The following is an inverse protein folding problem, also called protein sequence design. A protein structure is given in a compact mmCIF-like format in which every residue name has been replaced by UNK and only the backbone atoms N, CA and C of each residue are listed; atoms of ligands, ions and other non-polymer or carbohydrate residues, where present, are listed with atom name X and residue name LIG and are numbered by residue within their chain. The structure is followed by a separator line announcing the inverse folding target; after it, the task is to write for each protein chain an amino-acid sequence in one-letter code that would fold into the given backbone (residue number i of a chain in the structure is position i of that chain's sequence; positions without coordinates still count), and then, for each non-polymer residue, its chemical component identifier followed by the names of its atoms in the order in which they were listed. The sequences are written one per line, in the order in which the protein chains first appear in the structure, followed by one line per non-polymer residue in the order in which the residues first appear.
data_IF_396774426907
#
_entry.id   IF_396774426907
#
_cell.length_a   1.000
_cell.length_b   1.000
_cell.length_c   1.000
_cell.angle_alpha   90.00
_cell.angle_beta   90.00
_cell.angle_gamma   90.00
#
_symmetry.space_group_name_H-M   'P 1'
#
loop_
_entity.id
_entity.type
_entity.pdbx_description
1 polymer ?
#
# COMPACT_ATOMS: atom_id res chain seq x y z
N UNK A 1 12.19 -25.50 -3.41
CA UNK A 1 12.90 -23.95 -3.68
C UNK A 1 13.15 -22.76 -2.43
N UNK A 2 14.20 -22.38 -2.93
CA UNK A 2 14.82 -21.16 -1.81
C UNK A 2 13.76 -20.17 -1.93
N UNK A 3 13.37 -19.03 -1.16
CA UNK A 3 13.10 -18.43 -0.86
C UNK A 3 14.05 -17.35 -1.91
N UNK A 4 13.25 -16.36 -2.61
CA UNK A 4 13.67 -15.37 -3.42
C UNK A 4 12.98 -14.28 -2.78
N UNK A 5 14.25 -13.22 -2.35
CA UNK A 5 14.14 -11.62 -1.81
C UNK A 5 13.40 -11.10 -2.98
N UNK A 6 12.04 -10.20 -3.02
CA UNK A 6 12.06 -9.66 -4.52
C UNK A 6 11.60 -8.10 -4.11
N UNK A 7 11.81 -7.49 -2.90
CA UNK A 7 11.79 -6.08 -2.40
C UNK A 7 12.37 -5.85 -1.00
N UNK A 8 12.57 -4.85 -1.15
CA UNK A 8 12.58 -4.16 0.50
C UNK A 8 11.55 -2.82 0.57
N UNK A 9 11.29 -2.85 -0.15
CA UNK A 9 10.08 -1.28 -0.05
C UNK A 9 8.72 -1.74 1.12
N UNK A 10 8.90 -1.01 1.77
CA UNK A 10 7.95 -1.03 3.32
C UNK A 10 6.75 -0.79 2.76
N UNK A 11 5.73 -1.81 2.53
CA UNK A 11 4.46 -2.24 2.26
C UNK A 11 3.54 -0.98 3.52
N UNK A 12 3.03 -0.06 4.13
CA UNK A 12 2.18 0.11 4.45
C UNK A 12 1.08 -0.59 4.82
N UNK A 13 1.06 -0.83 6.28
CA UNK A 13 -0.36 -1.80 7.10
C UNK A 13 -0.54 -2.86 5.83
N UNK A 14 0.37 -3.42 5.65
CA UNK A 14 0.03 -4.90 5.31
C UNK A 14 -0.36 -5.67 4.29
N UNK A 15 -1.20 -4.31 3.52
CA UNK A 15 -2.31 -4.39 2.43
C UNK A 15 -1.19 -4.97 1.01
N UNK A 16 -0.65 -6.02 1.19
CA UNK A 16 -0.47 -6.65 -0.23
C UNK A 16 -1.14 -7.39 -0.69
N UNK A 17 -1.38 -7.79 -2.37
CA UNK A 17 -2.38 -7.95 -2.91
C UNK A 17 -1.76 -9.00 -4.68
N UNK A 18 -1.53 -10.00 -4.85
CA UNK A 18 -1.67 -10.50 -6.19
C UNK A 18 -1.75 -9.34 -7.08
N UNK A 19 -1.48 -8.98 -8.60
CA UNK A 19 -1.55 -8.74 -9.61
C UNK A 19 -2.96 -9.56 -10.15
N UNK A 20 -3.68 -9.26 -11.18
CA UNK A 20 -5.03 -10.50 -11.12
C UNK A 20 -4.96 -11.43 -12.13
N UNK A 21 -3.58 -11.17 -13.04
CA UNK A 21 -2.68 -12.14 -13.75
C UNK A 21 -1.72 -12.70 -13.13
N UNK A 22 -1.82 -12.70 -11.65
CA UNK A 22 -0.39 -13.16 -11.28
C UNK A 22 0.87 -13.05 -11.21
N UNK A 23 1.36 -12.14 -11.98
CA UNK A 23 2.78 -11.56 -12.29
C UNK A 23 3.59 -10.92 -11.21
N UNK A 24 2.61 -10.17 -10.27
CA UNK A 24 3.52 -9.32 -9.71
C UNK A 24 2.91 -9.48 -8.15
N UNK A 25 3.35 -8.67 -7.00
CA UNK A 25 2.64 -8.00 -5.57
C UNK A 25 2.35 -6.39 -5.87
N UNK A 26 0.82 -6.08 -5.59
CA UNK A 26 0.58 -4.81 -5.49
C UNK A 26 0.45 -4.55 -4.21
N UNK A 27 0.81 -3.46 -3.75
CA UNK A 27 1.02 -2.55 -2.15
C UNK A 27 1.02 -1.29 -2.37
N UNK A 28 0.23 -0.95 -1.20
CA UNK A 28 0.47 0.55 -0.89
C UNK A 28 1.87 0.78 -0.39
N UNK A 29 2.25 2.30 -0.88
CA UNK A 29 3.37 3.20 -0.70
C UNK A 29 3.46 3.98 -0.59
N UNK A 30 4.02 4.95 0.31
CA UNK A 30 4.44 6.58 -0.01
C UNK A 30 5.83 6.59 0.50
N UNK A 31 5.90 7.44 -0.82
CA UNK A 31 6.87 8.55 -0.98
C UNK A 31 6.76 9.57 -1.52
N UNK A 32 7.41 10.13 -0.01
CA UNK A 32 7.62 11.85 -0.39
C UNK A 32 5.93 12.36 0.49
N UNK A 33 5.46 11.32 1.08
CA UNK A 33 3.99 11.65 1.72
C UNK A 33 3.13 11.59 1.12
N UNK A 34 3.07 10.80 0.03
CA UNK A 34 2.32 10.86 -1.13
C UNK A 34 2.11 9.26 -0.94
N UNK A 35 0.55 9.03 -0.73
CA UNK A 35 0.18 7.24 -1.17
C UNK A 35 0.02 6.46 -2.48
N UNK A 36 0.47 5.85 -3.49
CA UNK A 36 0.34 5.61 -4.13
C UNK A 36 0.58 3.61 -4.03
N UNK A 37 -0.35 2.93 -5.04
CA UNK A 37 -0.60 1.79 -5.35
C UNK A 37 1.17 1.45 -6.19
N UNK A 38 1.58 1.16 -5.79
CA UNK A 38 3.12 -0.23 -6.27
C UNK A 38 2.59 -1.13 -6.89
N UNK A 39 3.44 -2.01 -7.83
CA UNK A 39 3.46 -3.34 -8.41
C UNK A 39 5.23 -3.91 -7.92
N UNK A 40 5.48 -4.86 -7.89
CA UNK A 40 6.53 -5.22 -7.85
C UNK A 40 6.63 -6.79 -8.38
N UNK A 41 7.05 -6.45 -9.63
CA UNK A 41 7.15 -8.31 -10.26
C UNK A 41 7.88 -9.34 -9.98
N UNK A 42 7.34 -10.49 -10.45
CA UNK A 42 7.74 -11.69 -9.52
C UNK A 42 9.35 -12.04 -10.53
N UNK A 43 9.23 -11.42 -11.59
CA UNK A 43 10.69 -11.74 -12.61
C UNK A 43 11.91 -10.87 -11.39
N UNK A 44 11.48 -9.93 -10.63
CA UNK A 44 12.80 -9.66 -10.18
C UNK A 44 13.16 -7.85 -10.72
N UNK A 45 12.08 -7.83 -11.70
CA UNK A 45 12.31 -6.30 -12.16
C UNK A 45 12.33 -5.10 -11.40
N UNK A 46 12.06 -4.06 -11.69
CA UNK A 46 11.99 -2.84 -10.75
C UNK A 46 10.40 -2.47 -10.78
N UNK A 47 10.25 -2.15 -9.23
CA UNK A 47 9.24 -1.44 -9.41
C UNK A 47 7.98 -0.80 -9.71
N UNK A 48 6.92 -0.92 -10.35
CA UNK A 48 6.10 0.30 -11.06
C UNK A 48 4.93 0.76 -10.75
N UNK A 49 5.06 1.90 -10.07
CA UNK A 49 4.10 2.81 -9.89
C UNK A 49 2.86 2.68 -10.82
N UNK A 50 1.50 1.87 -10.02
CA UNK A 50 0.25 2.07 -11.00
C UNK A 50 -0.44 3.48 -10.80
N UNK A 51 -0.12 4.13 -10.03
CA UNK A 51 -0.95 5.21 -9.56
C UNK A 51 -0.49 6.77 -9.22
N UNK A 52 -1.22 7.63 -9.78
CA UNK A 52 -0.24 8.72 -9.60
C UNK A 52 -1.30 9.68 -9.18
N UNK A 53 -1.25 9.79 -8.13
CA UNK A 53 -2.77 10.42 -7.07
C UNK A 53 -2.44 11.54 -5.87
N UNK A 54 -3.66 11.93 -5.66
CA UNK A 54 -3.60 12.80 -4.12
C UNK A 54 -2.96 12.46 -3.18
N UNK A 55 -2.11 13.60 -2.35
CA UNK A 55 -1.22 13.27 -1.34
C UNK A 55 -1.79 12.61 0.13
N UNK A 56 -3.14 11.80 0.08
CA UNK A 56 -4.08 11.69 1.34
C UNK A 56 -3.52 9.97 0.86
N UNK A 57 -3.36 9.24 2.25
CA UNK A 57 -2.67 7.82 2.20
C UNK A 57 -3.70 6.71 1.60
N UNK A 58 -3.65 5.97 0.80
CA UNK A 58 -4.32 4.54 0.30
C UNK A 58 -4.57 4.17 2.08
N UNK A 59 -5.13 3.89 2.02
CA UNK A 59 -6.23 2.83 3.46
C UNK A 59 -6.21 1.90 2.17
N UNK A 60 -7.17 1.01 1.89
CA UNK A 60 -7.44 0.03 1.40
C UNK A 60 -7.71 -0.05 -0.54
N UNK A 61 -6.88 -1.14 -0.88
CA UNK A 61 -7.41 -1.48 -2.26
C UNK A 61 -7.80 -2.78 -2.43
N UNK A 62 -8.25 -3.13 -3.86
CA UNK A 62 -8.91 -4.44 -4.69
C UNK A 62 -9.02 -4.04 -5.87
N UNK A 63 -8.56 -5.16 -6.39
CA UNK A 63 -8.91 -5.72 -8.03
C UNK A 63 -10.20 -5.97 -8.15
N UNK A 64 -11.10 -5.36 -9.48
CA UNK A 64 -12.38 -6.32 -10.07
C UNK A 64 -11.54 -7.65 -10.16
N UNK A 65 -12.97 -8.76 -10.12
CA UNK A 65 -12.49 -10.08 -10.59
C UNK A 65 -11.81 -10.36 -11.62
N UNK A 66 -11.94 -9.47 -12.96
CA UNK A 66 -11.84 -9.72 -14.38
C UNK A 66 -10.48 -8.58 -14.27
N UNK A 67 -10.28 -8.02 -13.56
CA UNK A 67 -8.66 -7.55 -13.59
C UNK A 67 -8.87 -6.04 -14.11
N UNK A 68 -9.98 -5.33 -14.70
CA UNK A 68 -9.94 -4.16 -15.28
C UNK A 68 -10.19 -3.11 -14.56
N UNK A 69 -10.44 -3.08 -13.26
CA UNK A 69 -10.86 -2.39 -12.35
C UNK A 69 -9.87 -2.04 -11.03
N UNK A 70 -9.43 -0.85 -10.64
CA UNK A 70 -8.86 -0.66 -9.50
C UNK A 70 -9.72 -0.04 -8.01
N UNK A 71 -10.26 -0.59 -7.47
CA UNK A 71 -10.96 0.27 -6.34
C UNK A 71 -10.00 0.31 -4.97
N UNK A 72 -9.85 1.88 -4.57
CA UNK A 72 -9.31 2.00 -3.51
C UNK A 72 -10.18 3.26 -2.65
N UNK A 73 -9.51 2.98 -1.13
CA UNK A 73 -10.40 4.00 0.10
C UNK A 73 -9.02 4.82 -0.05
N UNK A 74 -9.11 6.04 0.36
CA UNK A 74 -7.59 7.37 0.45
C UNK A 74 -9.07 8.19 1.32
N UNK A 75 -8.56 9.38 2.12
CA UNK A 75 -8.70 9.91 3.30
C UNK A 75 -8.06 10.65 3.98
N UNK A 76 -8.09 11.99 4.49
CA UNK A 76 -7.14 12.65 5.92
C UNK A 76 -7.31 12.10 6.82
N UNK A 77 -5.75 11.44 7.80
CA UNK A 77 -6.13 11.01 8.63
C UNK A 77 -5.70 12.59 9.24
N UNK A 78 -6.47 12.27 10.81
CA UNK A 78 -6.67 13.42 11.42
C UNK A 78 -6.76 12.66 13.18
N UNK A 79 -5.71 13.11 13.59
CA UNK A 79 -4.86 12.78 14.90
C UNK A 79 -4.76 13.71 15.74
N UNK A 80 -5.48 13.67 17.18
CA UNK A 80 -5.16 14.56 18.49
C UNK A 80 -4.33 13.66 19.30
N UNK A 81 -3.39 14.73 19.94
CA UNK A 81 -2.70 13.99 21.12
C UNK A 81 -3.17 14.79 22.18
N UNK A 82 -3.86 13.92 23.12
CA UNK A 82 -4.95 14.90 24.55
C UNK A 82 -3.57 13.98 25.85
N UNK A 83 -2.96 15.15 26.40
CA UNK A 83 -2.58 14.66 27.65
C UNK A 83 -3.48 13.91 28.85
N UNK A 84 -3.70 13.36 29.28
CA UNK A 84 -4.26 12.85 30.32
C UNK A 84 -3.47 12.83 31.22
N UNK A 85 -3.87 13.56 32.48
CA UNK A 85 -3.38 13.70 34.37
C UNK A 85 -4.59 13.75 34.69
N UNK A 86 -4.30 13.30 35.99
CA UNK A 86 -4.66 13.01 37.34
C UNK A 86 -5.14 11.63 36.70
N UNK A 87 -4.70 11.00 36.62
CA UNK A 87 -4.83 9.05 37.18
C UNK A 87 -4.51 8.97 38.68
N UNK A 88 -5.95 8.50 39.33
CA UNK A 88 -5.96 8.02 40.57
C UNK A 88 -5.06 6.65 40.28
N UNK A 89 -4.11 6.33 41.64
CA UNK A 89 -3.94 4.60 41.84
C UNK A 89 -4.47 4.52 42.35
#
# INVERSE_FOLDING_TARGET
SEPKFISDQPAYHGRLRWTPEGSGLAYAARQQGVGNIWVQPLDGSAPKQLTHWNPNPIFSFGWSPDGKWLAYASGTLTSDVVLISNLAR
#
